data_IF_492083917958
#
_entry.id   IF_492083917958
#
_cell.length_a   1.000
_cell.length_b   1.000
_cell.length_c   1.000
_cell.angle_alpha   90.00
_cell.angle_beta   90.00
_cell.angle_gamma   90.00
#
_symmetry.space_group_name_H-M   'P 1'
#
loop_
_entity.id
_entity.type
_entity.pdbx_description
1 polymer ?
#
# COMPACT_ATOMS: atom_id res chain seq x y z
N UNK A 1 -15.41 3.67 -9.64
CA UNK A 1 -14.67 3.10 -8.87
C UNK A 1 -13.04 2.91 -9.94
N UNK A 2 -11.59 3.43 -9.37
CA UNK A 2 -10.67 2.93 -9.80
C UNK A 2 -9.95 1.98 -9.64
N UNK A 3 -9.84 1.10 -10.80
CA UNK A 3 -9.08 -0.77 -10.34
C UNK A 3 -8.07 -0.22 -10.34
N UNK A 4 -7.98 -1.79 -9.18
CA UNK A 4 -6.57 -1.86 -8.77
C UNK A 4 -5.09 -1.75 -10.02
N UNK A 5 -5.41 -2.33 -11.33
CA UNK A 5 -4.76 -2.29 -12.36
C UNK A 5 -4.27 -0.80 -12.63
N UNK A 6 -5.33 -0.07 -12.91
CA UNK A 6 -5.45 1.24 -13.26
C UNK A 6 -4.88 2.28 -12.28
N UNK A 7 -4.95 1.90 -10.96
CA UNK A 7 -3.84 2.70 -10.13
C UNK A 7 -2.42 2.31 -9.95
N UNK A 8 -2.30 0.90 -9.89
CA UNK A 8 -1.10 0.17 -10.32
C UNK A 8 -0.16 0.89 -11.43
N UNK A 9 -0.71 1.29 -12.39
CA UNK A 9 -0.15 2.00 -14.26
C UNK A 9 0.08 3.22 -13.94
N UNK A 10 -0.42 4.35 -12.96
CA UNK A 10 -0.07 5.41 -12.90
C UNK A 10 0.79 5.25 -11.55
N UNK A 11 0.95 4.61 -10.53
CA UNK A 11 2.19 4.51 -9.27
C UNK A 11 3.48 3.91 -10.31
N UNK A 12 3.05 2.93 -10.84
CA UNK A 12 4.35 2.55 -12.40
C UNK A 12 5.17 3.61 -12.95
N UNK A 13 3.84 4.16 -13.06
CA UNK A 13 4.16 4.79 -14.70
C UNK A 13 4.21 6.36 -14.76
N UNK A 14 3.50 6.93 -13.75
CA UNK A 14 2.93 8.20 -13.67
C UNK A 14 3.72 9.51 -12.64
N UNK A 15 3.71 8.57 -11.78
CA UNK A 15 4.25 9.09 -10.40
C UNK A 15 5.65 8.66 -9.83
N UNK A 16 5.98 7.17 -10.56
CA UNK A 16 7.20 6.97 -10.56
C UNK A 16 8.13 7.99 -11.00
N UNK A 17 9.74 8.23 -10.57
CA UNK A 17 10.72 8.80 -11.31
C UNK A 17 11.43 7.63 -12.38
N UNK A 18 11.46 8.23 -13.36
CA UNK A 18 11.82 7.65 -15.07
C UNK A 18 13.25 6.08 -14.67
N UNK A 19 14.05 6.80 -13.36
CA UNK A 19 15.28 5.42 -13.02
C UNK A 19 14.73 4.47 -12.29
N UNK A 20 13.38 4.76 -11.72
CA UNK A 20 12.63 3.66 -10.75
C UNK A 20 12.27 3.04 -11.17
N UNK A 21 11.82 2.93 -12.44
CA UNK A 21 10.41 2.34 -13.62
C UNK A 21 10.85 1.30 -14.18
N UNK A 22 10.05 0.22 -13.60
CA UNK A 22 10.50 -1.58 -14.04
C UNK A 22 11.17 -1.86 -13.34
N UNK A 23 12.24 -0.96 -12.15
CA UNK A 23 12.67 -1.90 -11.31
C UNK A 23 11.77 -1.96 -9.64
N UNK A 24 10.40 -0.80 -9.30
CA UNK A 24 9.85 -0.74 -8.38
C UNK A 24 8.34 -1.70 -9.17
N UNK A 25 8.04 -2.21 -8.13
CA UNK A 25 6.53 -3.04 -8.46
C UNK A 25 5.53 -2.78 -6.94
N UNK A 26 4.27 -2.38 -7.16
CA UNK A 26 3.46 -2.56 -6.17
C UNK A 26 2.76 -4.09 -6.44
N UNK A 27 2.87 -4.84 -5.28
CA UNK A 27 2.08 -5.58 -4.98
C UNK A 27 0.81 -5.84 -3.94
N UNK A 28 -0.35 -6.12 -4.59
CA UNK A 28 -1.50 -6.44 -3.39
C UNK A 28 -2.67 -7.61 -3.47
N UNK A 29 -2.56 -8.19 -2.66
CA UNK A 29 -3.60 -9.60 -2.92
C UNK A 29 -4.53 -9.27 -1.36
N UNK A 30 -5.82 -9.75 -1.69
CA UNK A 30 -6.93 -10.10 -0.54
C UNK A 30 -7.01 -11.42 -0.76
N UNK A 31 -6.83 -12.28 0.55
CA UNK A 31 -7.56 -13.47 0.70
C UNK A 31 -9.00 -13.46 1.09
N UNK A 32 -9.67 -13.97 -0.11
CA UNK A 32 -11.21 -13.55 -0.12
C UNK A 32 -11.77 -15.46 1.36
N UNK A 33 -10.54 -16.17 1.24
CA UNK A 33 -11.25 -17.66 1.83
C UNK A 33 -10.07 -17.67 3.68
N UNK A 34 -10.18 -16.38 3.69
CA UNK A 34 -9.31 -16.08 5.42
C UNK A 34 -10.41 -15.82 6.40
N UNK A 35 -10.78 -16.01 7.32
CA UNK A 35 -12.15 -15.36 7.84
C UNK A 35 -12.28 -14.01 8.29
N UNK A 36 -10.71 -13.52 8.41
CA UNK A 36 -10.70 -11.87 8.63
C UNK A 36 -10.74 -10.71 7.56
N UNK A 37 -10.97 -11.80 5.96
CA UNK A 37 -10.92 -11.02 4.54
C UNK A 37 -9.43 -10.25 4.69
N UNK A 38 -8.16 -11.16 5.36
CA UNK A 38 -6.62 -10.63 5.31
C UNK A 38 -5.98 -10.13 3.97
N UNK A 39 -5.58 -8.73 3.82
CA UNK A 39 -4.76 -8.80 2.27
C UNK A 39 -3.39 -8.49 2.99
N UNK A 40 -2.56 -8.46 1.84
CA UNK A 40 -1.01 -8.00 2.13
C UNK A 40 -0.56 -7.15 0.73
N UNK A 41 -0.06 -6.33 1.42
CA UNK A 41 0.32 -4.68 0.54
C UNK A 41 1.77 -5.14 0.56
N UNK A 42 2.94 -5.19 -0.69
CA UNK A 42 4.19 -4.77 -0.53
C UNK A 42 4.85 -4.11 -1.99
N UNK A 43 5.49 -3.90 -1.66
CA UNK A 43 6.45 -2.71 -2.35
C UNK A 43 7.58 -3.86 -3.04
N UNK A 44 7.90 -3.74 -4.04
CA UNK A 44 9.15 -4.73 -4.59
C UNK A 44 10.33 -4.15 -5.27
N UNK A 45 11.64 -4.05 -5.06
CA UNK A 45 12.93 -3.39 -5.98
C UNK A 45 13.69 -4.65 -6.36
N UNK A 46 13.67 -4.97 -7.90
CA UNK A 46 14.08 -5.91 -8.36
C UNK A 46 13.43 -7.21 -7.94
N UNK A 47 12.51 -7.32 -8.18
CA UNK A 47 11.83 -8.31 -7.33
C UNK A 47 11.83 -8.90 -6.18
N UNK A 48 12.76 -8.08 -5.36
CA UNK A 48 12.51 -8.34 -3.69
C UNK A 48 11.77 -7.12 -3.19
N UNK A 49 10.93 -7.67 -1.74
CA UNK A 49 10.64 -7.02 -1.38
C UNK A 49 11.13 -6.42 -0.07
N UNK A 50 11.01 -5.12 -0.08
CA UNK A 50 11.85 -4.43 -0.07
C UNK A 50 10.75 -3.32 1.74
N UNK A 51 9.41 -3.17 1.33
CA UNK A 51 8.35 -3.10 2.03
C UNK A 51 7.36 -3.86 2.24
N UNK A 52 7.12 -4.33 3.30
CA UNK A 52 6.06 -5.29 3.47
C UNK A 52 5.37 -5.00 4.50
N UNK A 53 3.54 -5.57 4.42
CA UNK A 53 2.29 -5.21 5.50
C UNK A 53 1.58 -6.07 5.20
N UNK A 54 0.50 -6.36 6.12
CA UNK A 54 -0.29 -7.31 6.45
C UNK A 54 -1.24 -6.25 7.06
N UNK A 55 -3.10 -6.20 6.81
CA UNK A 55 -3.68 -5.57 7.06
C UNK A 55 -3.81 -5.46 8.36
N UNK A 56 -3.38 -6.36 8.92
CA UNK A 56 -3.65 -6.49 10.84
C UNK A 56 -2.74 -5.92 11.28
N UNK A 57 -1.51 -5.86 10.82
CA UNK A 57 0.10 -5.16 11.32
C UNK A 57 -0.60 -3.45 11.25
N UNK A 58 -1.33 -3.17 9.98
CA UNK A 58 -1.52 -1.89 10.19
C UNK A 58 -2.43 -1.10 10.78
N UNK A 59 -3.59 -2.01 11.63
CA UNK A 59 -4.83 -1.90 12.48
C UNK A 59 -4.11 -1.47 13.54
N UNK A 60 -3.24 -2.51 13.82
CA UNK A 60 -2.77 -2.74 15.46
C UNK A 60 -1.74 -1.94 16.20
N UNK A 61 -0.75 -1.72 14.74
CA UNK A 61 0.55 -0.73 15.30
C UNK A 61 0.31 0.69 14.56
N UNK A 62 -1.26 0.93 14.08
CA UNK A 62 -1.74 2.28 13.94
C UNK A 62 -1.23 3.52 14.83
N UNK A 63 -1.74 2.69 16.68
CA UNK A 63 -0.82 3.29 17.44
C UNK A 63 0.32 3.96 17.43
N UNK A 64 1.34 3.52 16.64
CA UNK A 64 2.28 3.65 16.86
C UNK A 64 2.97 4.82 15.56
N UNK A 65 2.32 5.15 15.05
CA UNK A 65 2.36 5.75 13.75
C UNK A 65 2.47 7.40 14.65
N UNK A 66 3.40 8.19 13.38
CA UNK A 66 3.91 9.58 14.11
C UNK A 66 2.09 10.22 13.56
N UNK A 67 1.40 10.65 15.04
CA UNK A 67 0.63 11.82 14.94
C UNK A 67 0.83 13.20 14.63
N UNK A 68 1.14 12.96 13.14
CA UNK A 68 1.03 14.58 12.49
C UNK A 68 -0.13 14.72 11.99
N UNK A 69 -0.19 15.91 11.83
CA UNK A 69 -1.51 16.70 11.42
C UNK A 69 -1.37 15.87 10.08
N UNK A 70 -0.64 15.15 9.42
CA UNK A 70 -1.44 14.33 8.39
C UNK A 70 -2.21 13.25 8.66
N UNK A 71 -1.92 12.96 9.67
CA UNK A 71 -2.36 11.58 10.37
C UNK A 71 -3.96 11.99 11.36
N UNK A 72 -3.99 12.92 11.72
CA UNK A 72 -5.18 13.68 12.00
C UNK A 72 -5.88 13.90 10.95
N UNK A 73 -5.91 14.19 10.03
CA UNK A 73 -6.36 14.26 9.13
C UNK A 73 -7.37 13.43 8.13
N UNK A 74 -6.15 12.37 7.83
CA UNK A 74 -6.28 11.22 7.24
C UNK A 74 -7.53 10.51 8.52
N UNK A 75 -7.74 10.53 9.59
CA UNK A 75 -8.71 9.68 10.63
C UNK A 75 -9.96 10.85 10.82
N UNK A 76 -10.30 12.27 10.68
CA UNK A 76 -10.89 12.70 10.67
C UNK A 76 -11.89 13.26 9.73
N UNK A 77 -10.94 13.61 8.47
CA UNK A 77 -11.58 13.50 7.29
C UNK A 77 -12.28 12.62 6.54
N UNK A 78 -12.14 11.54 7.22
CA UNK A 78 -13.12 10.20 6.04
C UNK A 78 -13.07 10.46 4.63
N UNK A 79 -12.26 9.77 4.08
CA UNK A 79 -12.40 9.48 2.41
C UNK A 79 -13.73 9.21 1.44
#
# INVERSE_FOLDING_TARGET
MATWSGIRHKLETEYLAISLRGHIQYFVTTYSKSPDHEGRAAIRYNGKEIIKGNYWNQYVKAHLFPKDDTYERRMHEGL
#
